data_IF_716609990056
#
_entry.id   IF_716609990056
#
_cell.length_a   1.000
_cell.length_b   1.000
_cell.length_c   1.000
_cell.angle_alpha   90.00
_cell.angle_beta   90.00
_cell.angle_gamma   90.00
#
_symmetry.space_group_name_H-M   'P 1'
#
loop_
_entity.id
_entity.type
_entity.pdbx_description
1 polymer ?
#
# COMPACT_ATOMS: atom_id res chain seq x y z
N UNK A 1 7.97 -4.72 -16.05
CA UNK A 1 6.93 -4.46 -14.65
C UNK A 1 6.89 -3.39 -13.60
N UNK A 2 5.35 -3.22 -13.37
CA UNK A 2 4.84 -2.22 -12.36
C UNK A 2 4.74 -2.48 -11.13
N UNK A 3 4.99 -1.85 -10.08
CA UNK A 3 4.67 -2.13 -8.57
C UNK A 3 4.29 -0.62 -7.99
N UNK A 4 2.88 -1.16 -7.46
CA UNK A 4 2.47 0.07 -6.70
C UNK A 4 3.05 -0.45 -5.46
N UNK A 5 3.10 1.02 -4.35
CA UNK A 5 3.31 1.18 -3.01
C UNK A 5 2.42 2.26 -3.02
N UNK A 6 1.71 1.76 -1.69
CA UNK A 6 0.75 2.86 -0.42
C UNK A 6 0.84 2.94 0.66
N UNK A 7 1.09 4.31 0.92
CA UNK A 7 0.63 4.77 2.50
C UNK A 7 0.33 5.72 2.88
N UNK A 8 0.08 6.06 4.00
CA UNK A 8 -0.79 7.42 4.74
C UNK A 8 0.12 8.46 4.57
N UNK A 9 1.68 8.24 4.39
CA UNK A 9 2.72 9.19 4.40
C UNK A 9 4.20 8.69 3.79
N UNK A 10 5.10 8.89 4.35
CA UNK A 10 6.25 9.14 3.95
C UNK A 10 7.42 7.38 4.31
N UNK A 11 6.07 6.96 5.03
CA UNK A 11 6.43 5.48 5.27
C UNK A 11 6.91 4.39 4.56
N UNK A 12 6.40 4.33 3.20
CA UNK A 12 6.65 3.55 1.94
C UNK A 12 8.07 3.59 1.54
N UNK A 13 8.82 4.85 2.21
CA UNK A 13 10.53 4.86 1.56
C UNK A 13 11.12 3.87 1.76
N UNK A 14 11.30 3.57 2.53
CA UNK A 14 12.13 2.27 3.28
C UNK A 14 11.62 1.04 2.16
N UNK A 15 10.29 0.76 2.43
CA UNK A 15 10.13 -0.56 1.37
C UNK A 15 10.67 -0.22 0.04
N UNK A 16 9.67 1.19 -0.74
CA UNK A 16 10.37 1.23 -1.87
C UNK A 16 11.68 1.60 -2.30
N UNK A 17 12.87 1.68 -1.62
CA UNK A 17 14.03 1.39 -1.57
C UNK A 17 14.59 0.43 -1.87
N UNK A 18 14.18 -0.54 -0.35
CA UNK A 18 14.73 -1.75 -0.82
C UNK A 18 13.76 -2.83 -2.36
N UNK A 19 12.68 -2.38 -2.52
CA UNK A 19 12.09 -2.83 -3.96
C UNK A 19 13.00 -2.41 -5.37
N UNK A 20 13.63 -1.31 -5.02
CA UNK A 20 14.28 -0.38 -5.96
C UNK A 20 15.32 -0.97 -6.39
N UNK A 21 16.32 -1.63 -5.27
CA UNK A 21 17.58 -2.07 -5.28
C UNK A 21 17.18 -3.86 -5.68
N UNK A 22 16.26 -4.58 -5.01
CA UNK A 22 16.01 -6.23 -5.51
C UNK A 22 15.25 -5.76 -6.94
N UNK A 23 14.93 -5.00 -7.53
CA UNK A 23 14.12 -4.99 -9.03
C UNK A 23 14.48 -3.44 -9.62
N UNK A 24 15.72 -3.13 -10.00
CA UNK A 24 16.02 -2.16 -10.52
C UNK A 24 15.23 -2.05 -11.96
N UNK A 25 14.74 -2.32 -12.75
CA UNK A 25 14.11 -2.42 -13.93
C UNK A 25 12.39 -2.24 -14.07
N UNK A 26 12.02 -2.32 -12.37
CA UNK A 26 10.23 -2.06 -12.33
C UNK A 26 10.56 -0.82 -11.57
N UNK A 27 9.32 -0.32 -12.70
CA UNK A 27 8.48 1.12 -12.56
C UNK A 27 7.52 1.07 -11.65
N UNK A 28 7.91 2.01 -10.65
CA UNK A 28 7.35 2.11 -9.06
C UNK A 28 6.38 3.36 -9.06
N UNK A 29 5.36 2.84 -8.34
CA UNK A 29 4.54 4.20 -8.31
C UNK A 29 3.99 4.49 -6.76
N UNK A 30 4.59 5.40 -6.55
CA UNK A 30 4.13 5.92 -4.95
C UNK A 30 2.54 6.27 -4.69
N UNK A 31 1.83 5.83 -3.85
CA UNK A 31 0.62 6.33 -3.62
C UNK A 31 0.24 6.45 -2.34
N UNK A 32 -0.10 8.17 -1.74
CA UNK A 32 -0.19 8.34 -0.58
C UNK A 32 -1.34 9.38 -0.62
N UNK A 33 -1.83 8.98 0.92
CA UNK A 33 -2.73 10.42 1.48
C UNK A 33 -2.22 11.36 2.35
N UNK A 34 -0.94 12.32 1.87
CA UNK A 34 -0.20 13.12 3.12
C UNK A 34 -1.22 14.26 3.74
N UNK A 35 -2.41 14.13 3.35
CA UNK A 35 -3.79 15.30 3.58
C UNK A 35 -4.79 13.97 5.11
N UNK A 36 -4.46 12.92 5.01
CA UNK A 36 -5.14 12.29 5.90
C UNK A 36 -3.91 11.79 7.18
N UNK A 37 -2.99 11.77 6.41
CA UNK A 37 -1.70 11.32 7.93
C UNK A 37 -1.90 12.08 9.17
N UNK A 38 -1.88 11.21 10.22
CA UNK A 38 -1.51 10.09 10.06
C UNK A 38 -2.71 9.03 10.57
N UNK A 39 -2.69 8.02 10.42
CA UNK A 39 -3.90 6.64 10.01
C UNK A 39 -4.01 6.45 11.76
N UNK A 40 -2.80 6.74 12.27
CA UNK A 40 -2.61 5.49 13.19
C UNK A 40 -3.74 5.81 14.69
N UNK A 41 -4.09 7.20 14.91
CA UNK A 41 -5.46 7.74 15.59
C UNK A 41 -6.95 7.74 15.14
N UNK A 42 -6.84 7.02 13.65
CA UNK A 42 -8.50 7.09 13.14
C UNK A 42 -8.77 5.71 13.10
N UNK A 43 -10.14 5.75 13.54
CA UNK A 43 -10.71 4.71 13.12
C UNK A 43 -10.76 3.49 12.08
N UNK A 44 -10.67 2.59 12.77
CA UNK A 44 -11.07 1.21 11.37
C UNK A 44 -11.50 1.64 10.50
N UNK A 45 -12.70 2.22 10.24
CA UNK A 45 -13.64 2.59 9.00
C UNK A 45 -13.50 3.84 8.47
N UNK A 46 -13.03 4.83 8.88
CA UNK A 46 -12.42 5.91 8.38
C UNK A 46 -11.10 5.51 7.89
N UNK A 47 -9.70 4.92 8.11
CA UNK A 47 -8.74 4.43 7.92
C UNK A 47 -8.99 3.44 6.57
N UNK A 48 -9.97 2.60 6.73
CA UNK A 48 -10.39 1.81 5.76
C UNK A 48 -11.07 2.37 4.39
N UNK A 49 -11.66 3.35 4.64
CA UNK A 49 -12.17 4.12 3.22
C UNK A 49 -10.73 5.42 2.53
N UNK A 50 -10.16 5.39 3.51
CA UNK A 50 -8.88 6.32 3.12
C UNK A 50 -8.64 5.62 2.53
N UNK A 51 -7.72 4.27 2.95
CA UNK A 51 -6.74 2.97 1.97
C UNK A 51 -7.27 2.48 0.81
N UNK A 52 -8.81 2.40 0.55
CA UNK A 52 -9.02 2.05 -0.59
C UNK A 52 -9.13 3.46 -1.39
N UNK A 53 -9.01 4.46 -1.03
CA UNK A 53 -9.18 5.34 -2.40
C UNK A 53 -7.61 5.68 -3.05
N UNK A 54 -6.48 5.63 -1.96
CA UNK A 54 -5.22 5.51 -2.05
C UNK A 54 -5.12 4.40 -2.75
N UNK A 55 -5.20 3.30 -2.84
CA UNK A 55 -5.37 1.69 -3.50
C UNK A 55 -6.16 1.96 -4.87
N UNK A 56 -7.12 2.61 -5.16
CA UNK A 56 -8.09 2.82 -6.37
C UNK A 56 -7.08 3.75 -7.09
N UNK A 57 -6.49 4.97 -6.24
CA UNK A 57 -5.79 5.73 -7.39
C UNK A 57 -4.64 5.02 -7.66
N UNK A 58 -3.62 3.97 -7.34
CA UNK A 58 -2.42 3.40 -7.42
C UNK A 58 -2.90 2.41 -8.91
N UNK A 59 -4.57 1.46 -8.35
CA UNK A 59 -4.99 0.49 -9.23
C UNK A 59 -4.99 0.99 -10.91
N UNK A 60 -5.38 2.56 -10.86
CA UNK A 60 -5.66 3.02 -12.35
C UNK A 60 -4.63 3.18 -13.01
N UNK A 61 -3.43 3.06 -12.29
CA UNK A 61 -2.09 3.03 -13.08
C UNK A 61 -1.94 1.53 -13.56
N UNK A 62 -2.71 0.28 -13.13
CA UNK A 62 -2.72 -1.06 -14.08
C UNK A 62 -0.97 -1.56 -13.77
N UNK A 63 -0.43 -1.43 -11.58
CA UNK A 63 0.30 -1.82 -11.40
C UNK A 63 0.34 -3.98 -11.53
N UNK A 64 1.15 -4.47 -11.51
CA UNK A 64 1.32 -5.78 -11.66
C UNK A 64 0.95 -6.31 -10.23
N UNK A 65 1.46 -5.14 -9.07
CA UNK A 65 0.84 -5.38 -8.04
C UNK A 65 1.19 -4.58 -7.20
N UNK A 66 0.11 -4.56 -5.99
CA UNK A 66 0.17 -3.36 -4.99
C UNK A 66 0.52 -3.84 -3.55
N UNK A 67 1.78 -2.77 -3.02
CA UNK A 67 2.26 -3.41 -1.82
C UNK A 67 1.70 -2.05 -0.66
N UNK A 68 1.07 -2.97 0.40
CA UNK A 68 0.61 -1.91 1.76
C UNK A 68 1.43 -1.56 2.34
N UNK A 69 2.51 -0.44 2.63
CA UNK A 69 3.54 0.26 3.15
C UNK A 69 3.35 0.65 5.03
N UNK A 70 1.85 0.96 4.37
CA UNK A 70 1.83 1.09 6.08
C UNK A 70 1.36 0.18 6.78
N UNK A 71 1.88 -0.04 7.83
CA UNK A 71 1.72 -0.92 9.00
C UNK A 71 0.44 -1.15 9.49
N UNK A 72 -0.51 -0.08 9.57
CA UNK A 72 -1.35 0.51 9.82
C UNK A 72 -2.59 -0.06 9.33
N UNK A 73 -2.82 0.60 7.71
CA UNK A 73 -2.92 -0.02 6.90
C UNK A 73 -3.46 -1.47 6.81
N UNK A 74 -2.16 -2.00 6.76
CA UNK A 74 -1.87 -3.60 6.99
C UNK A 74 -2.72 -4.21 7.94
N UNK A 75 -2.69 -3.90 9.07
CA UNK A 75 -3.21 -4.80 10.44
C UNK A 75 -4.91 -4.42 10.07
N UNK A 76 -5.49 -3.36 10.04
CA UNK A 76 -6.94 -2.64 9.62
C UNK A 76 -7.62 -2.92 8.56
N UNK A 77 -6.61 -2.08 7.45
CA UNK A 77 -7.64 -2.78 5.73
C UNK A 77 -7.60 -3.77 5.26
N UNK A 78 -6.26 -4.04 4.94
CA UNK A 78 -5.86 -5.65 4.10
C UNK A 78 -6.65 -6.12 3.92
N UNK A 79 -7.67 -6.97 4.63
CA UNK A 79 -8.96 -7.30 4.13
C UNK A 79 -10.22 -6.91 3.39
N UNK A 80 -10.36 -5.29 3.44
CA UNK A 80 -11.58 -4.77 2.37
C UNK A 80 -10.36 -4.65 1.09
N UNK A 81 -8.88 -4.25 0.99
CA UNK A 81 -8.09 -3.93 -0.26
C UNK A 81 -8.01 -5.32 -0.94
N UNK A 82 -7.74 -6.22 -0.49
CA UNK A 82 -7.92 -7.63 -1.08
C UNK A 82 -9.02 -7.52 -1.41
N UNK A 83 -10.25 -7.60 -1.12
CA UNK A 83 -11.71 -8.02 -1.49
C UNK A 83 -11.99 -6.74 -2.74
N UNK A 84 -10.96 -5.78 -2.36
CA UNK A 84 -11.67 -4.73 -3.78
C UNK A 84 -10.73 -5.02 -4.99
N UNK A 85 -9.54 -5.48 -4.41
CA UNK A 85 -8.90 -5.50 -5.70
C UNK A 85 -8.12 -6.76 -6.69
N UNK A 86 -8.11 -7.88 -5.49
CA UNK A 86 -8.34 -8.86 -6.11
C UNK A 86 -9.08 -9.84 -6.71
N UNK A 87 -9.24 -10.67 -7.84
CA UNK A 87 -8.21 -11.20 -7.93
C UNK A 87 -7.34 -10.63 -9.10
N UNK A 88 -7.49 -9.20 -9.56
CA UNK A 88 -6.88 -8.53 -10.84
C UNK A 88 -5.72 -8.12 -10.64
N UNK A 89 -5.50 -7.72 -8.95
CA UNK A 89 -4.21 -6.85 -8.67
C UNK A 89 -4.28 -7.50 -7.33
N UNK A 90 -2.99 -8.58 -7.44
CA UNK A 90 -2.13 -8.98 -5.84
C UNK A 90 -2.15 -7.91 -4.90
N UNK A 91 -2.36 -7.89 -4.09
CA UNK A 91 -2.21 -7.06 -2.51
C UNK A 91 -1.85 -7.69 -1.70
N UNK A 92 0.14 -7.12 -1.24
CA UNK A 92 0.78 -7.43 -0.36
C UNK A 92 0.58 -6.49 0.84
N UNK A 93 0.72 -7.20 2.07
CA UNK A 93 0.78 -6.73 3.45
C UNK A 93 2.23 -6.21 3.97
N UNK A 94 2.41 -5.52 4.67
CA UNK A 94 3.87 -5.44 5.03
C UNK A 94 3.85 -6.43 6.48
N UNK A 95 2.51 -6.34 7.35
CA UNK A 95 2.40 -6.94 8.62
C UNK A 95 1.79 -8.27 8.60
N UNK A 96 2.28 -9.35 9.53
CA UNK A 96 3.04 -9.26 10.58
C UNK A 96 4.43 -8.88 9.61
N UNK A 97 5.46 -8.64 10.43
CA UNK A 97 6.66 -8.35 9.41
C UNK A 97 7.19 -9.61 9.45
N UNK A 98 7.98 -10.17 8.21
CA UNK A 98 8.79 -10.40 8.60
C UNK A 98 9.87 -10.54 9.03
N UNK A 99 10.30 -10.97 10.61
CA UNK A 99 11.29 -11.39 10.54
C UNK A 99 12.11 -11.95 10.39
N UNK A 100 13.76 -11.72 9.87
CA UNK A 100 14.20 -13.09 10.06
C UNK A 100 14.83 -13.64 11.53
#
# INVERSE_FOLDING_TARGET
MKIALMDSGIGLLAATAAVRRLRPDADLILSLDPDGMPWGPRTPEDLTGRALAVAEAAAAHRPDALIVGCNTATVHALPALRARLEPGVPVIGTVPAIKP
#
